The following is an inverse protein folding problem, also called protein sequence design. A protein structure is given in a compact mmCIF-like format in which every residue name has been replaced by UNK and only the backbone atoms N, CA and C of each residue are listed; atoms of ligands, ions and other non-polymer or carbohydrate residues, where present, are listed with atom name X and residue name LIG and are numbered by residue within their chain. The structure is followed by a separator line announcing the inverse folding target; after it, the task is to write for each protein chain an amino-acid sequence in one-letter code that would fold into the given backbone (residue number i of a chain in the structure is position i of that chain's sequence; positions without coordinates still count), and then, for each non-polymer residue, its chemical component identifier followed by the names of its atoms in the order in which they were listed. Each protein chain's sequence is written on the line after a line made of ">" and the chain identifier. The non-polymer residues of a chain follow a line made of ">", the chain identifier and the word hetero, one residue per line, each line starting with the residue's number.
data_IF_049050275766
#
_entry.id   IF_049050275766
#
_cell.length_a   1.000
_cell.length_b   1.000
_cell.length_c   1.000
_cell.angle_alpha   90.00
_cell.angle_beta   90.00
_cell.angle_gamma   90.00
#
_symmetry.space_group_name_H-M   'P 1'
#
loop_
_entity.id
_entity.type
_entity.pdbx_description
1 polymer ?
#
# COMPACT_ATOMS: atom_id res chain seq x y z
N UNK A 1 -34.12 3.07 92.03
CA UNK A 1 -34.62 2.21 90.80
C UNK A 1 -33.79 3.43 89.88
N UNK A 2 -32.31 2.87 89.63
CA UNK A 2 -31.97 3.58 88.79
C UNK A 2 -31.42 2.86 87.69
N UNK A 3 -31.77 2.42 86.15
CA UNK A 3 -31.02 1.66 85.23
C UNK A 3 -29.67 2.72 84.71
N UNK A 4 -28.29 1.83 84.96
CA UNK A 4 -27.13 2.28 84.29
C UNK A 4 -27.27 1.88 83.11
N UNK A 5 -27.24 2.45 81.25
CA UNK A 5 -26.96 2.17 80.26
C UNK A 5 -25.88 2.09 80.07
N UNK A 6 -24.77 1.13 80.01
CA UNK A 6 -23.66 0.73 79.35
C UNK A 6 -23.75 0.89 78.07
N UNK A 7 -22.99 2.05 77.76
CA UNK A 7 -22.84 2.12 76.22
C UNK A 7 -21.32 1.50 75.44
N UNK A 8 -21.48 0.54 74.55
CA UNK A 8 -20.17 -0.05 73.89
C UNK A 8 -19.82 0.52 72.63
N UNK A 9 -18.87 0.83 73.07
CA UNK A 9 -17.77 1.80 71.61
C UNK A 9 -17.40 0.42 70.89
N UNK A 10 -17.97 0.52 69.62
CA UNK A 10 -17.38 -0.22 68.56
C UNK A 10 -16.34 0.28 67.70
N UNK A 11 -15.17 0.12 67.77
CA UNK A 11 -13.98 0.31 67.02
C UNK A 11 -14.10 0.04 66.12
N UNK A 12 -14.06 0.12 64.96
CA UNK A 12 -14.27 -0.18 63.51
C UNK A 12 -12.81 -0.28 62.87
N UNK A 13 -12.79 -0.62 62.60
CA UNK A 13 -10.68 -0.98 61.89
C UNK A 13 -10.90 -1.04 60.33
N UNK A 14 -11.29 0.32 59.49
CA UNK A 14 -11.28 0.36 58.29
C UNK A 14 -9.62 0.10 57.49
N UNK A 15 -9.82 -1.60 56.88
CA UNK A 15 -8.65 -1.67 56.65
C UNK A 15 -9.06 -1.23 55.09
N UNK A 16 -8.16 -0.03 54.53
CA UNK A 16 -8.11 0.58 53.02
C UNK A 16 -6.81 -0.05 52.86
N UNK A 17 -7.78 -1.35 51.43
CA UNK A 17 -6.51 -2.26 50.54
C UNK A 17 -6.72 -1.14 49.44
N UNK A 18 -5.19 -0.76 49.46
CA UNK A 18 -4.57 0.09 48.28
C UNK A 18 -4.15 -0.92 47.47
N UNK A 19 -5.64 -1.04 46.12
CA UNK A 19 -5.72 -1.75 45.29
C UNK A 19 -4.90 -0.88 43.90
N UNK A 20 -3.81 -0.95 44.04
CA UNK A 20 -2.52 -0.37 42.82
C UNK A 20 -3.06 -1.24 41.55
N UNK A 21 -4.08 -0.81 40.96
CA UNK A 21 -4.26 -1.02 39.46
C UNK A 21 -3.08 -0.44 38.37
N UNK A 22 -1.78 -1.03 38.22
CA UNK A 22 -1.46 -0.77 37.18
C UNK A 22 -1.99 -1.15 35.93
N UNK A 23 -2.60 0.73 35.50
CA UNK A 23 -3.30 0.65 34.26
C UNK A 23 -2.12 0.65 33.32
N UNK A 24 -1.88 -0.52 32.49
CA UNK A 24 -1.15 -0.79 31.56
C UNK A 24 -2.16 0.01 30.11
N UNK A 25 -1.43 0.93 29.66
CA UNK A 25 -1.63 1.71 28.73
C UNK A 25 -1.33 0.97 27.76
N UNK A 26 -2.30 0.19 27.13
CA UNK A 26 -2.35 0.02 25.72
C UNK A 26 -2.14 1.37 25.02
N UNK A 27 -0.86 1.64 24.31
CA UNK A 27 -0.65 2.88 23.21
C UNK A 27 -1.76 2.44 22.15
N UNK A 28 -2.79 2.95 22.14
CA UNK A 28 -3.48 2.84 20.66
C UNK A 28 -2.94 3.14 19.49
N UNK A 29 -3.46 2.41 18.42
CA UNK A 29 -1.95 2.74 17.01
C UNK A 29 -2.45 4.31 17.03
N UNK A 30 -1.44 5.06 16.71
CA UNK A 30 -1.32 6.34 16.27
C UNK A 30 -2.31 6.91 15.51
N UNK A 31 -2.99 7.92 15.82
CA UNK A 31 -3.89 8.15 15.06
C UNK A 31 -3.23 8.68 13.47
N UNK A 32 -4.43 8.53 12.43
CA UNK A 32 -3.81 9.26 10.88
C UNK A 32 -4.01 10.48 10.89
N UNK A 33 -2.76 10.75 10.06
CA UNK A 33 -2.78 12.03 9.90
C UNK A 33 -2.82 12.19 8.23
N UNK A 34 -3.63 12.76 7.79
CA UNK A 34 -3.91 13.44 6.71
C UNK A 34 -3.11 14.54 6.12
N UNK A 35 -2.10 14.10 5.21
CA UNK A 35 -1.27 15.70 5.12
C UNK A 35 -0.94 15.69 3.59
N UNK A 36 0.03 16.68 2.94
CA UNK A 36 0.26 17.23 1.98
C UNK A 36 1.56 17.07 1.84
N UNK A 37 1.93 16.73 0.81
CA UNK A 37 3.48 17.22 0.42
C UNK A 37 3.41 18.07 -0.82
N UNK A 38 4.64 18.45 -1.30
CA UNK A 38 4.87 19.58 -2.42
C UNK A 38 5.79 18.61 -3.78
N UNK A 39 5.16 18.56 -4.92
CA UNK A 39 5.67 18.06 -5.93
C UNK A 39 5.47 18.69 -7.24
N UNK A 40 6.42 19.29 -7.69
CA UNK A 40 6.47 20.07 -9.31
C UNK A 40 5.30 21.28 -8.93
N UNK A 41 4.99 21.91 -7.53
CA UNK A 41 4.01 23.12 -7.21
C UNK A 41 2.58 22.45 -7.18
N UNK A 42 2.30 20.96 -7.03
CA UNK A 42 0.98 20.14 -6.98
C UNK A 42 1.39 19.86 -5.72
N UNK A 43 0.09 19.02 -5.05
CA UNK A 43 -0.12 18.74 -3.90
C UNK A 43 -0.37 17.32 -4.13
N UNK A 44 0.50 16.31 -3.81
CA UNK A 44 0.64 14.96 -2.89
C UNK A 44 -0.07 14.81 -1.83
N UNK A 45 -1.02 14.14 -1.52
CA UNK A 45 -1.82 13.54 -0.20
C UNK A 45 -1.17 12.39 -0.11
N UNK A 46 -1.31 12.03 1.33
CA UNK A 46 -1.02 10.77 2.21
C UNK A 46 -1.55 11.08 3.58
N UNK A 47 -1.67 9.82 4.12
CA UNK A 47 -2.06 9.48 5.23
C UNK A 47 -0.79 9.29 6.28
N UNK A 48 -0.53 9.54 6.91
CA UNK A 48 1.06 9.27 7.82
C UNK A 48 0.47 8.39 9.76
N UNK A 49 0.76 7.41 9.40
CA UNK A 49 0.33 6.49 10.44
C UNK A 49 1.49 6.47 11.63
N UNK A 50 1.62 7.26 12.36
CA UNK A 50 2.98 6.76 13.39
C UNK A 50 4.70 8.18 12.57
N UNK A 51 5.47 7.72 13.37
CA UNK A 51 6.73 8.00 12.87
C UNK A 51 8.01 7.23 12.90
N UNK A 52 8.73 7.36 12.32
CA UNK A 52 10.18 6.64 12.43
C UNK A 52 10.83 6.76 11.62
N UNK A 53 12.39 6.55 11.00
CA UNK A 53 13.21 6.72 10.10
C UNK A 53 13.19 5.92 9.03
N UNK A 54 12.54 4.85 9.52
CA UNK A 54 11.92 4.08 8.57
C UNK A 54 10.65 3.46 8.22
N UNK A 55 10.03 3.95 6.90
CA UNK A 55 8.70 3.83 6.74
C UNK A 55 8.52 2.31 6.12
N UNK A 56 7.00 2.25 6.03
CA UNK A 56 6.51 1.37 5.52
C UNK A 56 5.55 2.07 4.49
N UNK A 57 5.67 2.32 3.38
CA UNK A 57 4.96 2.79 2.23
C UNK A 57 4.25 2.34 1.03
N UNK A 58 2.72 2.47 1.17
CA UNK A 58 2.28 2.01 0.19
C UNK A 58 1.23 2.61 -0.94
N UNK A 59 1.83 2.39 -2.02
CA UNK A 59 1.67 2.45 -3.18
C UNK A 59 0.70 1.96 -4.04
N UNK A 60 -0.60 2.82 -4.24
CA UNK A 60 -1.56 1.78 -4.93
C UNK A 60 -1.44 1.68 -6.29
N UNK A 61 -2.34 1.00 -7.60
CA UNK A 61 -2.48 0.11 -8.72
C UNK A 61 -2.96 1.66 -9.31
N UNK A 62 -3.20 1.43 -10.83
CA UNK A 62 -3.88 2.21 -12.19
C UNK A 62 -5.35 2.53 -11.52
N UNK A 63 -5.46 3.48 -11.85
CA UNK A 63 -7.07 4.42 -11.04
C UNK A 63 -7.22 4.18 -9.51
N UNK A 64 -6.36 3.67 -8.98
CA UNK A 64 -6.71 3.26 -7.43
C UNK A 64 -6.33 4.58 -6.54
N UNK A 65 -6.46 4.77 -5.43
CA UNK A 65 -6.34 5.43 -4.21
C UNK A 65 -5.90 4.66 -3.26
N UNK A 66 -5.52 5.80 -1.87
CA UNK A 66 -4.85 5.28 -0.73
C UNK A 66 -5.47 3.88 -0.20
N UNK A 67 -7.05 4.52 -0.25
CA UNK A 67 -7.82 3.59 0.93
C UNK A 67 -8.08 2.14 0.34
N UNK A 68 -7.76 1.93 -0.51
CA UNK A 68 -6.92 0.22 -1.03
C UNK A 68 -6.30 -0.21 -0.06
N UNK A 69 -5.67 0.36 0.87
CA UNK A 69 -4.69 -0.28 1.88
C UNK A 69 -4.98 0.09 3.14
N UNK A 70 -5.90 0.51 3.30
CA UNK A 70 -6.99 0.50 4.81
C UNK A 70 -6.73 -0.29 6.22
N UNK A 71 -6.79 -1.49 5.22
CA UNK A 71 -6.51 -2.80 5.51
C UNK A 71 -5.47 -2.84 6.63
N UNK A 72 -4.92 -2.89 5.75
CA UNK A 72 -2.92 -2.81 5.91
C UNK A 72 -2.45 -2.01 7.18
N UNK A 73 -2.65 -0.93 6.45
CA UNK A 73 -2.32 0.74 7.04
C UNK A 73 -2.65 0.50 8.81
N UNK A 74 -4.14 0.35 9.11
CA UNK A 74 -4.69 0.31 10.28
C UNK A 74 -4.32 -1.13 11.20
N UNK A 75 -4.21 -1.83 10.67
CA UNK A 75 -3.96 -3.51 11.58
C UNK A 75 -1.91 -3.37 11.62
N UNK A 76 -1.07 -2.56 10.98
CA UNK A 76 0.38 -2.24 10.37
C UNK A 76 0.89 -0.87 11.82
N UNK A 77 -0.16 -0.30 11.85
CA UNK A 77 0.54 1.62 12.08
C UNK A 77 0.54 1.16 14.01
N UNK A 78 0.30 0.08 14.65
CA UNK A 78 1.20 -0.02 15.83
C UNK A 78 2.20 -0.72 15.88
N UNK A 79 2.83 -1.39 15.26
CA UNK A 79 4.39 -1.75 14.66
C UNK A 79 5.28 -0.88 13.77
N UNK A 80 4.78 -0.15 13.13
CA UNK A 80 5.73 0.22 11.64
C UNK A 80 5.03 1.70 11.64
N UNK A 81 5.62 2.86 11.20
CA UNK A 81 5.93 3.70 10.58
C UNK A 81 5.01 3.49 9.42
N UNK A 82 3.94 3.74 8.72
CA UNK A 82 3.35 3.48 7.99
C UNK A 82 2.41 4.78 6.93
N UNK A 83 2.66 4.75 6.02
CA UNK A 83 2.71 5.68 5.05
C UNK A 83 1.59 5.51 3.95
N UNK A 84 0.54 5.65 3.85
CA UNK A 84 -0.49 5.67 2.43
C UNK A 84 -0.38 6.91 1.55
N UNK A 85 -0.17 6.74 0.05
CA UNK A 85 -0.08 7.63 -0.89
C UNK A 85 -0.81 7.91 -1.81
N UNK A 86 -1.69 8.87 -1.93
CA UNK A 86 -2.75 9.20 -3.08
C UNK A 86 -1.33 9.68 -4.07
N UNK A 87 -1.42 8.96 -5.44
CA UNK A 87 -0.01 9.37 -6.62
C UNK A 87 -0.69 10.38 -7.10
N UNK A 88 0.60 11.22 -7.31
CA UNK A 88 -0.46 12.65 -8.29
C UNK A 88 -1.42 12.09 -9.34
N UNK A 89 -2.58 13.26 -9.55
CA UNK A 89 -3.72 12.49 -10.57
C UNK A 89 -4.68 11.53 -9.60
N UNK A 90 -4.34 11.18 -8.38
CA UNK A 90 -5.62 10.02 -7.60
C UNK A 90 -5.75 10.72 -6.35
N UNK A 91 -6.82 9.77 -6.08
CA UNK A 91 -7.07 10.71 -4.63
C UNK A 91 -7.51 11.51 -4.44
N UNK A 92 -7.03 12.30 -3.19
CA UNK A 92 -7.20 13.78 -3.17
C UNK A 92 -5.83 14.45 -3.75
N UNK A 93 -4.84 13.92 -4.42
CA UNK A 93 -4.18 14.59 -4.92
C UNK A 93 -4.35 15.69 -5.76
N UNK A 94 -3.71 16.44 -6.01
CA UNK A 94 -3.56 17.69 -7.20
C UNK A 94 -3.95 16.75 -8.88
N UNK A 95 -4.43 17.15 -9.75
CA UNK A 95 -4.67 16.46 -10.95
C UNK A 95 -4.21 17.47 -12.20
N UNK A 96 -3.09 17.63 -12.07
CA UNK A 96 -2.51 18.72 -12.88
C UNK A 96 -2.44 18.27 -14.48
N UNK A 97 -2.58 18.89 -15.38
CA UNK A 97 -2.73 17.99 -17.57
C UNK A 97 -1.01 18.21 -17.58
N UNK A 98 -0.42 17.19 -16.96
CA UNK A 98 0.65 16.93 -16.91
C UNK A 98 0.99 15.56 -18.20
N UNK A 99 2.14 14.57 -18.05
CA UNK A 99 2.60 13.37 -18.61
C UNK A 99 2.44 12.88 -17.08
N UNK A 100 1.88 11.87 -16.74
CA UNK A 100 1.94 10.65 -15.67
C UNK A 100 2.99 9.90 -15.71
N UNK A 101 4.33 9.44 -15.97
CA UNK A 101 5.39 9.19 -15.87
C UNK A 101 5.58 8.14 -14.69
N UNK A 102 6.44 6.96 -14.46
CA UNK A 102 6.61 6.30 -13.25
C UNK A 102 7.93 7.26 -12.28
N UNK A 103 8.70 8.37 -13.32
CA UNK A 103 9.53 9.27 -12.36
C UNK A 103 8.95 10.22 -11.64
N UNK A 104 7.86 10.65 -12.55
CA UNK A 104 6.69 11.69 -11.42
C UNK A 104 6.35 11.38 -10.01
N UNK A 105 5.74 10.00 -10.34
CA UNK A 105 5.43 9.09 -9.19
C UNK A 105 6.58 9.09 -8.22
N UNK A 106 7.74 8.45 -8.62
CA UNK A 106 8.58 7.99 -7.79
C UNK A 106 9.44 9.13 -7.16
N UNK A 107 9.71 10.40 -7.62
CA UNK A 107 9.53 11.82 -7.17
C UNK A 107 8.83 12.14 -6.16
N UNK A 108 7.38 11.60 -6.59
CA UNK A 108 6.50 12.27 -5.10
C UNK A 108 6.30 11.37 -4.01
N UNK A 109 7.11 10.07 -4.59
CA UNK A 109 7.35 9.59 -3.20
C UNK A 109 8.21 9.95 -2.48
N UNK A 110 9.47 10.40 -3.16
CA UNK A 110 10.85 10.97 -2.45
C UNK A 110 10.29 12.16 -1.10
N UNK A 111 9.16 13.05 -2.07
CA UNK A 111 8.46 14.08 -1.06
C UNK A 111 7.75 13.73 0.01
N UNK A 112 7.49 13.18 -0.27
CA UNK A 112 6.65 12.08 1.01
C UNK A 112 7.07 11.57 2.27
N UNK A 113 8.34 11.02 1.37
CA UNK A 113 9.20 10.30 2.86
C UNK A 113 9.84 11.37 3.33
N UNK A 114 9.93 13.01 2.60
CA UNK A 114 11.07 14.13 3.34
C UNK A 114 10.01 14.69 4.12
N UNK A 115 9.01 14.88 3.80
CA UNK A 115 7.80 15.33 4.32
C UNK A 115 7.29 14.53 5.78
N UNK A 116 7.46 13.61 5.77
CA UNK A 116 7.17 12.76 6.85
C UNK A 116 7.93 12.17 7.78
N UNK A 117 9.37 12.70 7.29
CA UNK A 117 10.70 12.76 7.94
C UNK A 117 10.84 11.48 7.86
N UNK A 118 10.38 10.60 6.74
CA UNK A 118 11.55 9.32 7.05
C UNK A 118 12.64 9.32 5.93
N UNK A 119 13.89 8.28 6.44
CA UNK A 119 15.46 8.47 5.81
C UNK A 119 14.79 7.19 4.48
N UNK A 120 14.14 6.31 4.89
CA UNK A 120 14.04 5.29 3.86
C UNK A 120 12.94 4.17 4.08
N UNK A 121 12.46 3.74 3.28
CA UNK A 121 11.35 2.66 3.52
C UNK A 121 11.44 1.51 2.83
N UNK A 122 10.90 0.63 3.62
CA UNK A 122 10.32 -0.65 2.63
C UNK A 122 8.78 -0.10 1.40
N UNK A 123 9.24 -0.23 0.19
CA UNK A 123 7.73 0.01 -0.79
C UNK A 123 6.58 -1.34 -1.12
N UNK A 124 5.99 -1.03 -1.03
CA UNK A 124 5.21 -1.95 -1.21
C UNK A 124 3.89 -1.41 -2.19
N UNK A 125 3.75 -2.15 -3.65
CA UNK A 125 3.25 -1.70 -4.42
C UNK A 125 2.15 -2.75 -5.36
N UNK A 126 1.09 -2.13 -5.66
CA UNK A 126 -0.13 -3.02 -5.92
C UNK A 126 0.06 -2.72 -7.53
N UNK A 127 -0.30 -4.02 -8.36
CA UNK A 127 -0.14 -3.69 -9.83
C UNK A 127 0.32 -2.91 -10.43
N UNK A 128 0.16 -1.68 -11.00
CA UNK A 128 0.35 -0.51 -11.46
C UNK A 128 1.81 0.42 -10.77
N UNK A 129 1.46 0.22 -9.26
CA UNK A 129 2.42 0.58 -8.63
C UNK A 129 3.72 -0.25 -8.21
N UNK A 130 3.56 -1.36 -8.72
CA UNK A 130 5.06 -2.19 -8.99
C UNK A 130 5.96 -1.37 -9.74
N UNK A 131 5.94 -0.84 -11.49
CA UNK A 131 6.51 -0.37 -11.86
C UNK A 131 7.19 0.80 -11.06
N UNK A 132 5.85 1.89 -10.34
CA UNK A 132 6.46 3.14 -9.71
C UNK A 132 7.41 2.80 -8.82
N UNK A 133 7.48 1.66 -7.74
CA UNK A 133 8.19 1.50 -6.80
C UNK A 133 9.64 0.75 -7.53
N UNK A 134 10.00 0.01 -8.44
CA UNK A 134 10.44 -0.24 -8.99
C UNK A 134 11.58 1.17 -9.76
N UNK A 135 11.08 2.16 -9.87
CA UNK A 135 11.74 3.28 -10.89
C UNK A 135 12.13 4.25 -9.40
N UNK A 136 11.33 3.91 -8.13
CA UNK A 136 11.61 4.54 -6.79
C UNK A 136 13.07 3.75 -6.49
N UNK A 137 13.10 2.75 -6.68
CA UNK A 137 14.36 1.83 -6.06
C UNK A 137 15.61 2.13 -7.41
N UNK A 138 15.31 2.60 -8.63
CA UNK A 138 16.42 2.89 -9.26
C UNK A 138 16.82 4.00 -9.42
N UNK A 139 16.11 5.19 -8.97
CA UNK A 139 16.30 6.74 -8.26
C UNK A 139 17.26 7.13 -6.90
N UNK A 140 16.37 6.17 -5.98
CA UNK A 140 16.90 6.33 -4.83
C UNK A 140 17.20 4.92 -4.05
N UNK A 141 18.10 4.43 -4.63
CA UNK A 141 18.47 2.85 -4.28
C UNK A 141 18.84 3.27 -2.49
N UNK A 142 19.54 4.11 -2.08
CA UNK A 142 19.99 4.07 -0.55
C UNK A 142 18.65 4.46 0.30
N UNK A 143 17.89 4.93 -0.37
CA UNK A 143 16.20 5.11 0.19
C UNK A 143 15.91 3.70 0.57
N UNK A 144 15.97 2.63 -0.45
CA UNK A 144 14.85 1.51 -0.58
C UNK A 144 15.55 0.49 0.57
N UNK A 145 14.83 -0.15 1.76
CA UNK A 145 14.97 -1.26 2.52
C UNK A 145 14.56 -2.64 1.65
N UNK A 146 13.33 -2.69 0.99
CA UNK A 146 12.77 -3.95 0.67
C UNK A 146 12.33 -3.43 -0.46
N UNK A 147 11.40 -4.30 -1.78
CA UNK A 147 9.79 -4.08 -2.29
C UNK A 147 9.32 -5.20 -2.28
N UNK A 148 8.06 -4.75 -2.06
CA UNK A 148 6.78 -5.56 -1.77
C UNK A 148 5.75 -5.71 -3.24
N UNK A 149 6.11 -6.37 -4.18
CA UNK A 149 4.98 -6.38 -4.93
C UNK A 149 3.65 -7.35 -4.91
N UNK A 150 2.68 -6.51 -5.24
CA UNK A 150 1.47 -7.46 -5.02
C UNK A 150 0.43 -7.44 -6.09
N UNK A 151 0.72 -8.15 -6.90
CA UNK A 151 0.37 -8.72 -8.09
C UNK A 151 0.58 -7.71 -8.83
N UNK A 152 1.35 -7.72 -9.66
CA UNK A 152 1.76 -6.51 -10.78
C UNK A 152 3.52 -7.10 -11.39
N UNK A 153 3.15 -6.84 -12.13
CA UNK A 153 4.89 -7.14 -13.11
C UNK A 153 6.07 -6.98 -13.19
N UNK A 154 7.27 -6.98 -13.14
CA UNK A 154 8.39 -6.79 -13.70
C UNK A 154 8.65 -6.57 -14.93
N UNK A 155 7.58 -6.99 -15.64
CA UNK A 155 7.86 -6.67 -16.88
C UNK A 155 6.58 -6.34 -17.76
N UNK A 156 6.52 -5.79 -19.27
CA UNK A 156 5.28 -5.51 -19.73
C UNK A 156 4.36 -7.09 -20.12
N UNK A 157 2.74 -6.70 -19.38
CA UNK A 157 2.10 -7.62 -19.32
C UNK A 157 1.24 -8.31 -21.37
N UNK A 158 2.14 -7.25 -22.50
CA UNK A 158 1.67 -7.69 -23.59
C UNK A 158 2.91 -7.26 -24.41
N UNK A 159 3.36 -7.28 -25.64
CA UNK A 159 4.05 -6.81 -26.60
C UNK A 159 3.52 -5.07 -27.10
N UNK A 160 4.32 -3.98 -27.65
CA UNK A 160 4.34 -2.46 -27.52
C UNK A 160 3.19 -2.42 -28.29
N UNK A 161 2.92 -3.32 -29.02
CA UNK A 161 1.31 -2.93 -30.19
C UNK A 161 -0.03 -3.64 -29.33
N UNK A 162 0.60 -4.47 -28.27
CA UNK A 162 -0.79 -4.73 -27.54
C UNK A 162 -1.09 -3.27 -26.51
N UNK A 163 0.19 -3.18 -26.18
CA UNK A 163 0.52 -2.14 -25.04
C UNK A 163 -0.38 -0.59 -25.46
N UNK A 164 0.47 -0.39 -26.71
CA UNK A 164 -0.46 0.76 -27.44
C UNK A 164 -1.89 0.78 -27.97
N UNK A 165 -2.55 -0.45 -27.86
CA UNK A 165 -4.03 -0.56 -28.51
C UNK A 165 -4.56 -0.88 -27.47
N UNK A 166 -4.08 -1.01 -25.78
CA UNK A 166 -4.73 -0.83 -24.66
C UNK A 166 -5.15 0.50 -24.58
N UNK A 167 -3.77 1.49 -24.51
CA UNK A 167 -3.32 2.79 -24.20
C UNK A 167 -5.01 3.81 -25.13
N UNK A 168 -4.55 3.77 -26.41
CA UNK A 168 -5.74 3.66 -27.32
C UNK A 168 -7.16 3.38 -26.89
N UNK A 169 -7.39 2.76 -26.07
CA UNK A 169 -8.92 2.55 -25.45
C UNK A 169 -8.99 3.25 -24.56
N UNK A 170 -8.03 3.63 -23.63
CA UNK A 170 -8.48 4.49 -22.74
C UNK A 170 -8.28 5.56 -22.93
N UNK A 171 -7.57 6.27 -24.20
CA UNK A 171 -7.95 7.81 -24.81
C UNK A 171 -9.33 7.77 -25.68
N UNK A 172 -10.29 6.83 -26.11
CA UNK A 172 -11.32 6.85 -26.81
C UNK A 172 -12.58 8.00 -26.02
N UNK A 173 -13.00 8.35 -26.35
CA UNK A 173 -14.43 9.30 -26.54
C UNK A 173 -14.97 8.05 -25.15
N UNK A 174 -15.69 6.92 -26.05
CA UNK A 174 -16.14 5.62 -24.62
C UNK A 174 -15.27 5.59 -23.71
N UNK A 175 -14.14 6.54 -23.17
CA UNK A 175 -13.38 5.94 -22.06
C UNK A 175 -14.02 4.99 -20.86
N UNK A 176 -15.38 5.96 -20.22
CA UNK A 176 -16.28 5.32 -18.93
C UNK A 176 -16.12 3.52 -19.55
N UNK A 177 -17.47 3.42 -20.32
CA UNK A 177 -17.62 1.83 -20.64
C UNK A 177 -16.01 1.24 -21.04
N UNK A 178 -14.95 1.50 -21.38
CA UNK A 178 -13.91 0.53 -21.66
C UNK A 178 -13.02 0.61 -19.89
N UNK A 179 -13.24 1.66 -19.40
CA UNK A 179 -12.19 1.30 -18.60
C UNK A 179 -13.37 0.34 -17.56
N UNK A 180 -14.98 1.12 -17.20
CA UNK A 180 -15.98 -0.11 -16.81
C UNK A 180 -15.78 -1.50 -16.70
N UNK A 181 -15.55 -1.91 -17.80
CA UNK A 181 -15.68 -3.09 -18.23
C UNK A 181 -14.64 -3.76 -18.09
N UNK A 182 -12.93 -2.95 -18.29
CA UNK A 182 -11.67 -4.14 -17.30
C UNK A 182 -11.82 -4.20 -16.17
N UNK A 183 -12.51 -2.66 -15.55
CA UNK A 183 -12.81 -2.94 -13.75
C UNK A 183 -13.26 -4.36 -13.65
N UNK A 184 -14.70 -4.16 -14.19
CA UNK A 184 -15.79 -5.53 -13.90
C UNK A 184 -15.12 -7.09 -14.29
N UNK A 185 -13.93 -6.79 -15.16
CA UNK A 185 -13.08 -8.29 -15.53
C UNK A 185 -11.97 -8.17 -14.41
N UNK A 186 -11.24 -7.42 -13.70
CA UNK A 186 -10.78 -7.14 -12.65
C UNK A 186 -11.35 -8.01 -11.22
N UNK A 187 -12.37 -7.04 -10.99
CA UNK A 187 -13.32 -7.67 -9.79
C UNK A 187 -14.41 -8.38 -9.91
N UNK A 188 -14.33 -9.41 -11.22
CA UNK A 188 -15.07 -10.71 -11.29
C UNK A 188 -15.11 -11.79 -10.52
N UNK A 189 -13.83 -11.90 -9.85
CA UNK A 189 -13.65 -13.12 -8.71
C UNK A 189 -14.02 -13.11 -7.96
N UNK A 190 -14.06 -11.72 -7.20
CA UNK A 190 -14.19 -11.24 -5.54
C UNK A 190 -15.64 -11.95 -5.69
N UNK A 191 -15.85 -12.65 -4.35
CA UNK A 191 -17.05 -12.96 -4.03
C UNK A 191 -17.97 -12.00 -3.27
N UNK A 192 -17.36 -10.96 -2.61
CA UNK A 192 -17.72 -9.66 -1.88
C UNK A 192 -18.54 -8.54 -2.85
N UNK A 193 -19.74 -8.81 -2.88
CA UNK A 193 -20.72 -7.76 -4.09
C UNK A 193 -20.23 -6.28 -3.17
N UNK A 194 -20.25 -5.88 -1.98
CA UNK A 194 -20.31 -4.57 -1.41
C UNK A 194 -18.59 -4.24 -2.00
N UNK A 195 -17.56 -5.40 -1.80
CA UNK A 195 -15.94 -4.92 -1.89
C UNK A 195 -15.66 -4.96 -3.69
N UNK A 196 -16.17 -5.35 -4.55
CA UNK A 196 -16.51 -5.34 -5.75
C UNK A 196 -16.74 -3.79 -6.46
N UNK A 197 -18.19 -3.68 -5.56
CA UNK A 197 -19.00 -2.13 -6.01
C UNK A 197 -17.99 -1.00 -5.75
N UNK A 198 -17.53 -1.29 -4.21
CA UNK A 198 -16.37 -0.15 -3.81
C UNK A 198 -15.15 -0.27 -4.54
N UNK A 199 -14.58 -1.17 -4.88
CA UNK A 199 -13.55 -0.95 -6.04
C UNK A 199 -13.93 -0.23 -7.36
N UNK A 200 -14.97 -0.75 -7.98
CA UNK A 200 -15.14 -0.17 -9.25
C UNK A 200 -15.42 1.56 -8.71
N UNK A 201 -16.52 2.09 -7.97
CA UNK A 201 -16.49 3.12 -7.53
C UNK A 201 -15.61 3.79 -7.69
N UNK A 202 -14.50 3.18 -6.84
CA UNK A 202 -13.22 4.06 -6.12
C UNK A 202 -12.54 4.41 -7.88
N UNK A 203 -12.28 3.45 -8.61
CA UNK A 203 -10.86 3.57 -9.50
C UNK A 203 -11.82 4.03 -10.76
N UNK A 204 -13.23 3.94 -10.81
CA UNK A 204 -13.95 5.02 -11.60
C UNK A 204 -13.80 6.86 -11.60
N UNK A 205 -13.14 6.86 -10.27
CA UNK A 205 -13.29 8.64 -10.25
C UNK A 205 -11.79 9.50 -10.66
N UNK A 206 -10.85 8.30 -11.40
CA UNK A 206 -9.50 8.48 -11.91
C UNK A 206 -10.07 9.39 -12.92
N UNK A 207 -10.04 10.74 -13.28
CA UNK A 207 -10.39 11.36 -14.76
C UNK A 207 -9.78 10.31 -15.93
N UNK A 208 -10.51 10.54 -17.25
CA UNK A 208 -9.66 9.64 -18.06
C UNK A 208 -8.70 10.19 -18.65
N UNK A 209 -7.83 11.80 -18.34
CA UNK A 209 -6.87 11.91 -18.88
C UNK A 209 -5.59 11.30 -18.08
N UNK A 210 -5.51 11.17 -16.68
CA UNK A 210 -4.34 10.60 -15.58
C UNK A 210 -4.41 9.54 -15.65
N UNK A 211 -5.61 8.08 -16.42
CA UNK A 211 -5.99 7.35 -16.27
C UNK A 211 -4.95 6.36 -17.61
N UNK A 212 -5.56 7.21 -18.34
CA UNK A 212 -4.91 7.17 -20.25
C UNK A 212 -3.28 7.69 -19.91
N UNK A 213 -2.99 8.61 -19.13
CA UNK A 213 -1.55 9.30 -19.35
C UNK A 213 -0.45 8.33 -18.40
N UNK A 214 -1.05 7.64 -17.57
CA UNK A 214 -0.11 6.53 -16.34
C UNK A 214 0.14 5.57 -17.13
N UNK A 215 -1.16 4.98 -18.26
CA UNK A 215 -0.85 3.70 -18.63
C UNK A 215 0.42 3.95 -20.15
N UNK A 216 0.03 5.25 -20.45
CA UNK A 216 0.93 5.80 -21.56
C UNK A 216 2.38 5.89 -20.84
N UNK A 217 2.31 5.76 -19.81
CA UNK A 217 3.66 5.97 -19.17
C UNK A 217 4.46 4.66 -19.17
N UNK A 218 3.69 3.77 -18.98
CA UNK A 218 4.15 2.69 -19.04
C UNK A 218 4.97 1.80 -20.19
N UNK A 219 4.59 2.64 -21.33
CA UNK A 219 5.22 2.13 -23.23
C UNK A 219 6.68 2.64 -23.16
N UNK A 220 7.13 3.03 -22.05
CA UNK A 220 8.61 3.80 -21.86
C UNK A 220 9.58 1.97 -21.97
N UNK A 221 9.94 1.90 -22.92
CA UNK A 221 10.99 0.43 -22.93
C UNK A 221 11.84 0.53 -21.67
N UNK A 222 12.51 2.07 -21.31
CA UNK A 222 13.22 1.95 -20.05
C UNK A 222 13.19 1.25 -18.45
N UNK A 223 11.63 1.69 -18.76
CA UNK A 223 11.20 1.22 -17.38
C UNK A 223 10.99 -0.37 -16.87
N UNK A 224 11.20 -1.18 -18.42
CA UNK A 224 11.29 -2.55 -18.57
C UNK A 224 12.59 -3.04 -18.36
N UNK A 225 13.57 -2.14 -18.19
CA UNK A 225 15.27 -2.94 -18.43
C UNK A 225 15.28 -3.88 -17.30
N UNK A 226 16.25 -5.41 -17.54
CA UNK A 226 16.23 -6.08 -16.46
C UNK A 226 17.48 -6.10 -15.86
N UNK A 227 17.17 -4.80 -14.80
CA UNK A 227 18.19 -4.15 -14.05
C UNK A 227 18.09 -5.52 -13.24
N UNK A 228 19.22 -5.63 -12.53
CA UNK A 228 19.04 -6.32 -10.67
C UNK A 228 18.31 -5.71 -9.88
N UNK A 229 17.73 -6.24 -9.29
CA UNK A 229 16.96 -5.56 -7.40
C UNK A 229 17.72 -6.59 -6.72
N UNK A 230 18.66 -5.78 -5.82
CA UNK A 230 19.52 -5.94 -4.97
C UNK A 230 19.28 -5.86 -3.28
N UNK A 231 18.12 -4.98 -3.05
CA UNK A 231 17.13 -5.25 -1.59
C UNK A 231 16.16 -6.88 -1.81
N UNK A 232 16.07 -7.18 -0.65
CA UNK A 232 14.92 -8.05 -0.40
C UNK A 232 13.77 -7.78 -0.92
N UNK A 233 13.65 -8.91 -1.72
CA UNK A 233 11.60 -8.91 -2.57
C UNK A 233 10.84 -10.04 -2.13
N UNK A 234 9.49 -9.25 -1.76
CA UNK A 234 8.35 -10.32 -1.28
C UNK A 234 7.80 -10.00 -3.01
N UNK A 235 7.10 -10.85 -3.19
CA UNK A 235 6.20 -10.75 -4.52
C UNK A 235 4.78 -12.04 -4.17
N UNK A 236 3.81 -11.33 -4.07
CA UNK A 236 2.87 -12.27 -4.06
C UNK A 236 1.50 -11.80 -4.87
N UNK A 237 1.41 -13.02 -5.40
CA UNK A 237 0.56 -12.91 -6.59
C UNK A 237 -0.86 -13.83 -6.87
N UNK A 238 -2.26 -13.08 -6.77
CA UNK A 238 -3.07 -14.11 -7.55
C UNK A 238 -2.69 -15.41 -9.10
N UNK A 239 -2.86 -16.69 -7.99
CA UNK A 239 -2.96 -17.51 -9.11
C UNK A 239 -3.49 -17.36 -10.42
N UNK A 240 -3.13 -16.87 -11.13
CA UNK A 240 -3.77 -16.87 -13.06
C UNK A 240 -2.23 -17.41 -13.89
N UNK A 241 -2.94 -17.62 -15.25
CA UNK A 241 -1.90 -18.12 -16.71
C UNK A 241 -0.92 -17.27 -16.48
N UNK A 242 -1.03 -16.06 -16.74
CA UNK A 242 0.16 -14.92 -16.90
C UNK A 242 1.58 -15.31 -15.91
N UNK A 243 1.17 -15.59 -14.74
CA UNK A 243 2.41 -15.85 -13.67
C UNK A 243 2.80 -17.29 -14.25
N UNK A 244 3.98 -17.83 -15.60
CA UNK A 244 3.84 -18.52 -15.74
C UNK A 244 4.88 -19.54 -15.34
N UNK A 245 5.71 -20.59 -15.15
CA UNK A 245 7.27 -20.89 -14.64
C UNK A 245 8.27 -19.98 -15.34
N UNK A 246 7.99 -19.47 -16.63
CA UNK A 246 9.23 -19.32 -17.24
C UNK A 246 9.34 -17.62 -16.81
N UNK A 247 8.07 -16.74 -16.45
CA UNK A 247 7.91 -15.41 -15.58
C UNK A 247 8.73 -15.49 -14.44
N UNK A 248 8.53 -16.52 -13.38
CA UNK A 248 9.11 -16.65 -12.50
C UNK A 248 10.30 -16.97 -12.61
N UNK A 249 11.19 -17.68 -13.20
CA UNK A 249 12.70 -17.93 -13.72
C UNK A 249 12.95 -16.72 -13.90
N UNK A 250 12.36 -15.65 -14.75
CA UNK A 250 12.68 -14.79 -15.40
C UNK A 250 13.02 -13.29 -14.09
N UNK A 251 12.63 -13.20 -13.24
CA UNK A 251 12.26 -12.26 -11.80
C UNK A 251 12.99 -13.18 -10.27
N UNK A 252 13.50 -14.87 -10.59
CA UNK A 252 14.59 -15.35 -9.93
C UNK A 252 15.97 -14.38 -10.69
N UNK A 253 15.62 -14.63 -11.51
CA UNK A 253 17.15 -13.97 -12.67
C UNK A 253 17.46 -12.74 -12.41
N UNK A 254 16.44 -11.89 -12.15
CA UNK A 254 16.45 -10.14 -11.58
C UNK A 254 17.24 -10.06 -9.85
N UNK A 255 16.30 -11.15 -9.00
CA UNK A 255 15.85 -10.99 -7.43
C UNK A 255 17.03 -11.81 -6.76
N UNK A 256 18.16 -11.66 -6.74
CA UNK A 256 18.85 -13.05 -5.88
C UNK A 256 17.51 -13.31 -4.16
N UNK A 257 17.74 -12.58 -3.94
CA UNK A 257 16.36 -12.35 -2.24
C UNK A 257 15.37 -12.03 -2.33
N UNK A 258 14.31 -13.43 -3.16
CA UNK A 258 13.20 -13.31 -3.67
C UNK A 258 12.36 -14.43 -2.98
N UNK A 259 11.24 -13.84 -2.00
CA UNK A 259 10.23 -14.70 -1.55
C UNK A 259 9.39 -14.54 -2.41
N UNK A 260 8.69 -15.54 -3.34
CA UNK A 260 8.05 -15.53 -4.37
C UNK A 260 6.51 -16.26 -3.93
N UNK A 261 5.79 -15.97 -4.16
CA UNK A 261 4.44 -16.52 -3.76
C UNK A 261 2.88 -16.30 -4.77
N UNK A 262 2.58 -17.40 -4.64
CA UNK A 262 1.09 -17.51 -5.64
C UNK A 262 -0.23 -17.69 -5.01
N UNK A 263 -0.74 -16.99 -4.63
CA UNK A 263 -2.36 -17.67 -3.80
C UNK A 263 -3.47 -17.72 -4.87
N UNK A 264 -3.81 -18.84 -4.42
CA UNK A 264 -5.08 -19.24 -4.78
C UNK A 264 -6.85 -18.38 -4.20
N UNK A 265 -7.51 -18.86 -5.45
CA UNK A 265 -9.03 -18.54 -4.67
C UNK A 265 -9.00 -16.85 -4.35
N UNK A 266 -8.28 -15.91 -4.77
CA UNK A 266 -7.94 -14.64 -4.89
C UNK A 266 -8.17 -13.87 -6.12
N UNK A 267 -8.20 -12.44 -6.06
CA UNK A 267 -8.78 -11.93 -7.29
C UNK A 267 -6.79 -10.97 -7.48
N UNK A 268 -7.20 -9.82 -8.38
CA UNK A 268 -6.44 -8.80 -8.54
C UNK A 268 -6.29 -7.53 -7.16
N UNK A 269 -7.28 -7.89 -6.41
CA UNK A 269 -6.64 -7.19 -4.88
C UNK A 269 -6.97 -7.94 -3.93
N UNK A 270 -6.36 -9.00 -4.03
CA UNK A 270 -6.08 -9.89 -3.28
C UNK A 270 -5.42 -9.16 -1.38
N UNK A 271 -4.77 -8.21 -1.68
CA UNK A 271 -5.00 -7.81 -0.22
C UNK A 271 -5.96 -6.85 0.63
N UNK A 272 -7.01 -6.90 -0.32
CA UNK A 272 -8.14 -6.55 0.44
C UNK A 272 -9.32 -7.42 0.63
N UNK A 273 -9.21 -8.53 -0.13
CA UNK A 273 -10.01 -9.69 0.20
C UNK A 273 -9.41 -10.61 0.66
N UNK A 274 -8.19 -10.72 1.23
CA UNK A 274 -7.53 -11.30 2.46
C UNK A 274 -6.35 -10.67 3.87
N UNK A 275 -6.63 -9.70 3.73
CA UNK A 275 -5.99 -8.45 4.53
C UNK A 275 -5.40 -9.58 5.89
N UNK A 276 -6.11 -9.99 6.65
CA UNK A 276 -5.13 -10.34 7.44
C UNK A 276 -4.15 -11.56 6.49
N UNK A 277 -4.47 -12.50 5.88
CA UNK A 277 -3.28 -13.19 5.18
C UNK A 277 -2.26 -12.47 4.26
N UNK A 278 -2.54 -11.53 4.39
CA UNK A 278 -1.50 -10.22 3.43
C UNK A 278 -0.77 -9.81 4.58
N UNK A 279 -1.47 -8.90 5.63
CA UNK A 279 -0.59 -8.37 6.76
C UNK A 279 0.26 -9.32 7.29
N UNK A 280 -0.08 -10.72 7.29
CA UNK A 280 0.81 -11.76 8.01
C UNK A 280 2.04 -12.23 7.53
N UNK A 281 2.12 -12.58 6.07
CA UNK A 281 3.06 -12.55 4.87
C UNK A 281 3.89 -11.50 5.00
N UNK A 282 3.54 -10.19 5.02
CA UNK A 282 4.49 -9.08 5.36
C UNK A 282 4.53 -9.11 6.88
N UNK A 283 4.78 -9.23 7.17
CA UNK A 283 4.91 -8.98 8.87
C UNK A 283 5.89 -10.21 8.68
N UNK A 284 5.99 -11.26 8.14
CA UNK A 284 7.37 -12.70 8.42
C UNK A 284 8.47 -12.29 7.41
N UNK A 285 8.02 -11.32 6.47
CA UNK A 285 8.81 -10.79 5.25
C UNK A 285 9.45 -9.43 5.72
N UNK A 286 9.11 -9.26 6.63
CA UNK A 286 9.54 -7.78 7.23
C UNK A 286 10.07 -8.34 8.80
N UNK A 287 10.06 -9.60 9.16
CA UNK A 287 10.98 -9.87 10.39
C UNK A 287 11.99 -10.49 9.93
N UNK A 288 12.20 -11.59 8.85
CA UNK A 288 13.01 -12.43 8.48
C UNK A 288 14.08 -11.25 7.73
N UNK A 289 14.21 -9.93 7.04
CA UNK A 289 15.15 -9.37 6.95
C UNK A 289 15.38 -8.37 7.66
N UNK A 290 14.91 -8.71 9.07
CA UNK A 290 15.45 -7.18 10.44
C UNK A 290 14.87 -6.13 10.00
N UNK A 291 13.40 -5.87 9.28
CA UNK A 291 12.94 -4.70 8.28
C UNK A 291 12.03 -4.03 10.12
N UNK A 292 12.02 -4.83 10.51
CA UNK A 292 10.82 -4.71 11.78
C UNK A 292 11.10 -3.34 12.96
N UNK A 293 12.72 -3.43 12.83
CA UNK A 293 12.94 -2.29 13.75
C UNK A 293 12.68 -0.81 13.12
N UNK A 294 12.04 0.33 14.07
CA UNK A 294 12.29 1.62 13.32
C UNK A 294 13.90 2.21 13.78
#
# INVERSE_FOLDING_TARGET
>A
MSWRTRTLLRTTITVAALISSAARSFAGSPAPESRFAQVDGSKVHYTNYGAGENALLFVHGWSCDETFWVGQASALASKFHVITIDLPGHGQSDKPQVHYTMDLYARAIDEVLRDARAKSATLVGHSNGTPVIRQFYRRFPEKTRALVIVDGGLRPFGDKATMEKFVATLKAPNYEENAGRMIDGMVRPIQDAPLRERIKVAMLRTPQFVAASEMEGTLDPELWRPDKITVPVLMILAKQPVWTPEYENFVRGLVPDLDYQTWASVSHFLMMEKPNEFNAALTAFLEKHGLAKN
#
